data_IF_658103005356
#
_entry.id   IF_658103005356
#
_cell.length_a   1.000
_cell.length_b   1.000
_cell.length_c   1.000
_cell.angle_alpha   90.00
_cell.angle_beta   90.00
_cell.angle_gamma   90.00
#
_symmetry.space_group_name_H-M   'P 1'
#
loop_
_entity.id
_entity.type
_entity.pdbx_description
1 polymer ?
#
# COMPACT_ATOMS: atom_id res chain seq x y z
N UNK A 1 -16.62 33.26 -3.28
CA UNK A 1 -15.62 31.77 -3.31
C UNK A 1 -14.74 32.53 -3.76
N UNK A 2 -12.96 32.59 -3.03
CA UNK A 2 -12.48 33.48 -3.59
C UNK A 2 -11.33 32.44 -4.43
N UNK A 3 -10.98 33.21 -5.24
CA UNK A 3 -10.20 32.94 -6.82
C UNK A 3 -8.71 31.75 -6.21
N UNK A 4 -8.17 32.32 -5.02
CA UNK A 4 -7.35 32.22 -4.39
C UNK A 4 -7.43 29.85 -3.62
N UNK A 5 -8.44 29.97 -3.60
CA UNK A 5 -8.87 28.71 -2.62
C UNK A 5 -9.04 27.52 -3.91
N UNK A 6 -9.40 27.84 -5.42
CA UNK A 6 -9.27 26.91 -6.26
C UNK A 6 -8.06 26.62 -6.45
N UNK A 7 -7.35 27.03 -6.47
CA UNK A 7 -5.90 26.77 -6.61
C UNK A 7 -5.02 25.65 -5.56
N UNK A 8 -5.64 26.23 -4.82
CA UNK A 8 -5.13 24.76 -3.42
C UNK A 8 -5.69 23.73 -3.85
N UNK A 9 -7.07 23.76 -3.89
CA UNK A 9 -7.67 22.88 -4.24
C UNK A 9 -6.98 21.86 -5.37
N UNK A 10 -6.69 22.24 -6.50
CA UNK A 10 -6.31 22.08 -7.69
C UNK A 10 -5.12 21.14 -7.57
N UNK A 11 -4.01 21.81 -6.77
CA UNK A 11 -2.63 20.85 -6.77
C UNK A 11 -2.74 19.76 -5.77
N UNK A 12 -3.70 19.84 -4.44
CA UNK A 12 -3.57 18.34 -3.86
C UNK A 12 -4.56 17.26 -4.42
N UNK A 13 -5.05 17.74 -5.57
CA UNK A 13 -5.60 16.15 -6.74
C UNK A 13 -4.67 15.73 -7.67
N UNK A 14 -3.47 16.87 -8.18
CA UNK A 14 -2.73 16.71 -9.11
C UNK A 14 -1.76 15.85 -8.07
N UNK A 15 -1.25 16.02 -6.66
CA UNK A 15 0.08 15.30 -5.88
C UNK A 15 -0.71 13.84 -5.14
N UNK A 16 -2.25 13.86 -5.50
CA UNK A 16 -3.16 12.12 -5.16
C UNK A 16 -3.21 11.91 -6.07
N UNK A 17 -2.61 12.33 -7.66
CA UNK A 17 -2.95 11.27 -9.21
C UNK A 17 -1.37 10.92 -9.17
N UNK A 18 -0.45 11.09 -8.66
CA UNK A 18 1.11 10.68 -9.15
C UNK A 18 1.24 9.62 -8.18
N UNK A 19 0.42 9.53 -6.87
CA UNK A 19 0.61 7.88 -6.11
C UNK A 19 -0.48 7.09 -6.08
N UNK A 20 -0.90 7.50 -7.26
CA UNK A 20 -2.26 5.97 -8.16
C UNK A 20 -1.81 5.62 -9.19
N UNK A 21 -0.57 5.37 -9.82
CA UNK A 21 0.14 4.78 -10.09
C UNK A 21 0.33 3.65 -9.71
N UNK A 22 0.04 3.26 -9.06
CA UNK A 22 0.12 1.53 -8.63
C UNK A 22 -1.02 0.66 -9.69
N UNK A 23 0.31 0.08 -10.32
CA UNK A 23 -0.29 -1.09 -11.46
C UNK A 23 -1.77 -1.72 -10.35
N UNK A 24 -2.43 -1.56 -10.78
CA UNK A 24 -3.73 -2.42 -10.75
C UNK A 24 -3.39 -3.45 -11.78
N UNK A 25 -2.77 -4.33 -11.30
CA UNK A 25 -2.87 -5.57 -11.99
C UNK A 25 -3.94 -6.50 -11.47
N UNK A 26 -5.15 -6.83 -12.40
CA UNK A 26 -6.28 -7.39 -11.67
C UNK A 26 -6.15 -8.52 -11.06
N UNK A 27 -7.01 -8.64 -9.60
CA UNK A 27 -6.31 -9.05 -8.54
C UNK A 27 -6.72 -11.04 -9.20
N UNK A 28 -5.90 -12.12 -9.41
CA UNK A 28 -5.68 -13.27 -9.52
C UNK A 28 -7.07 -13.68 -7.74
N UNK A 29 -7.85 -13.73 -8.26
CA UNK A 29 -8.82 -14.15 -6.92
C UNK A 29 -8.19 -15.24 -5.84
N UNK A 30 -7.59 -14.57 -4.41
CA UNK A 30 -7.21 -15.15 -3.53
C UNK A 30 -7.91 -16.15 -3.16
N UNK A 31 -7.42 -17.82 -3.56
CA UNK A 31 -8.00 -19.15 -3.03
C UNK A 31 -7.88 -18.65 -1.80
N UNK A 32 -9.24 -19.21 -1.33
CA UNK A 32 -10.14 -19.82 0.21
C UNK A 32 -8.68 -20.22 1.19
N UNK A 33 -8.85 -19.65 2.10
CA UNK A 33 -8.34 -19.72 3.43
C UNK A 33 -8.13 -21.01 3.71
N UNK A 34 -6.67 -21.71 3.82
CA UNK A 34 -6.08 -22.83 4.31
C UNK A 34 -4.29 -22.86 3.87
N UNK A 35 -4.41 -22.23 2.93
CA UNK A 35 -2.62 -22.14 2.22
C UNK A 35 -1.85 -21.64 2.82
N UNK A 36 -0.36 -22.04 3.62
CA UNK A 36 0.32 -21.03 4.35
C UNK A 36 0.40 -20.09 3.63
N UNK A 37 0.84 -18.35 3.70
CA UNK A 37 1.09 -17.80 3.42
C UNK A 37 2.29 -18.06 2.08
N UNK A 38 2.40 -17.84 0.91
CA UNK A 38 3.58 -17.94 0.00
C UNK A 38 4.42 -17.01 0.65
N UNK A 39 5.79 -17.49 0.82
CA UNK A 39 7.13 -16.60 1.28
C UNK A 39 7.07 -15.75 0.25
N UNK A 40 6.85 -14.23 -0.45
CA UNK A 40 7.66 -13.84 -1.55
C UNK A 40 8.78 -14.01 -1.55
N UNK A 41 9.84 -13.89 -0.75
CA UNK A 41 11.20 -14.54 -1.00
C UNK A 41 10.95 -15.75 -1.34
N UNK A 42 10.38 -16.91 -1.51
CA UNK A 42 10.45 -18.14 -2.13
C UNK A 42 10.28 -18.00 -3.54
N UNK A 43 9.51 -16.96 -4.06
CA UNK A 43 8.73 -16.64 -5.43
C UNK A 43 10.26 -16.11 -6.29
N UNK A 44 10.94 -14.79 -5.66
CA UNK A 44 12.46 -15.32 -5.92
C UNK A 44 13.14 -15.83 -6.39
N UNK A 45 13.11 -16.79 -5.57
CA UNK A 45 13.86 -18.26 -5.33
C UNK A 45 13.98 -18.67 -6.74
N UNK A 46 12.42 -19.16 -7.03
CA UNK A 46 12.02 -19.54 -8.42
C UNK A 46 12.29 -18.90 -9.69
N UNK A 47 12.00 -17.45 -9.47
CA UNK A 47 12.26 -17.27 -11.00
C UNK A 47 13.81 -17.13 -11.93
N UNK A 48 13.87 -17.50 -13.02
CA UNK A 48 14.69 -17.63 -14.32
C UNK A 48 15.99 -16.59 -13.77
N UNK A 49 17.11 -17.19 -13.36
CA UNK A 49 17.95 -15.87 -12.61
C UNK A 49 18.77 -14.90 -13.61
N UNK A 50 18.32 -15.18 -14.60
CA UNK A 50 18.91 -14.88 -15.76
C UNK A 50 18.04 -13.70 -16.73
N UNK A 51 16.99 -13.95 -16.56
CA UNK A 51 16.05 -12.59 -17.39
C UNK A 51 15.65 -11.93 -16.65
N UNK A 52 16.14 -10.36 -17.06
CA UNK A 52 16.11 -8.96 -16.07
C UNK A 52 14.40 -8.88 -16.05
N UNK A 53 13.44 -9.12 -17.26
CA UNK A 53 12.24 -8.72 -17.52
C UNK A 53 12.15 -9.98 -16.18
N UNK A 54 11.91 -10.79 -16.30
CA UNK A 54 11.30 -12.11 -15.26
C UNK A 54 11.36 -11.61 -14.19
N UNK A 55 12.86 -11.27 -13.36
CA UNK A 55 13.07 -11.03 -12.46
C UNK A 55 12.79 -10.01 -11.95
N UNK A 56 12.26 -8.43 -13.09
CA UNK A 56 11.48 -7.52 -12.70
C UNK A 56 10.06 -7.87 -12.15
N UNK A 57 9.21 -8.17 -12.85
CA UNK A 57 8.70 -8.71 -12.85
C UNK A 57 7.74 -9.61 -11.16
N UNK A 58 8.66 -10.16 -11.18
CA UNK A 58 8.49 -11.25 -9.63
C UNK A 58 8.62 -10.75 -8.57
N UNK A 59 9.41 -9.51 -8.75
CA UNK A 59 10.17 -8.27 -7.62
C UNK A 59 8.72 -7.82 -7.32
N UNK A 60 8.19 -6.83 -8.85
CA UNK A 60 6.83 -6.14 -8.04
C UNK A 60 5.68 -6.92 -8.01
N UNK A 61 5.63 -8.25 -8.49
CA UNK A 61 4.37 -9.59 -7.90
C UNK A 61 4.43 -9.16 -6.58
N UNK A 62 5.32 -9.60 -6.10
CA UNK A 62 6.14 -9.97 -4.48
C UNK A 62 5.79 -8.49 -3.22
N UNK A 63 6.02 -7.26 -4.01
CA UNK A 63 6.11 -6.28 -3.39
C UNK A 63 4.74 -5.97 -3.21
N UNK A 64 3.75 -6.10 -4.22
CA UNK A 64 2.33 -5.72 -4.10
C UNK A 64 1.81 -6.92 -3.50
N UNK A 65 1.87 -8.01 -3.47
CA UNK A 65 1.08 -9.05 -2.40
C UNK A 65 1.61 -8.69 -0.89
N UNK A 66 2.84 -8.84 -0.55
CA UNK A 66 3.15 -8.03 0.61
C UNK A 66 2.26 -6.53 1.46
N UNK A 67 2.23 -5.96 0.34
CA UNK A 67 1.31 -4.38 0.63
C UNK A 67 0.19 -4.89 0.87
N UNK A 68 -0.37 -5.69 -0.04
CA UNK A 68 -2.34 -5.94 0.23
C UNK A 68 -2.67 -6.83 1.05
N UNK A 69 -1.50 -7.80 1.57
CA UNK A 69 -1.63 -8.71 2.49
C UNK A 69 -1.83 -8.12 3.79
N UNK A 70 -0.49 -6.55 3.77
CA UNK A 70 -0.63 -6.03 5.39
C UNK A 70 -1.58 -5.10 5.50
N UNK A 71 -2.44 -4.58 3.95
CA UNK A 71 -3.74 -3.61 3.78
C UNK A 71 -5.20 -4.78 4.61
N UNK A 72 -5.53 -5.55 3.62
CA UNK A 72 -6.15 -6.39 4.56
C UNK A 72 -6.24 -7.17 5.61
N UNK A 73 -5.12 -7.51 6.41
CA UNK A 73 -4.89 -7.53 7.68
C UNK A 73 -5.02 -6.30 8.69
N UNK A 74 -4.84 -5.29 8.08
CA UNK A 74 -4.93 -4.34 9.08
C UNK A 74 -6.79 -3.94 8.92
N UNK A 75 -7.30 -3.98 7.60
CA UNK A 75 -8.81 -3.62 7.88
C UNK A 75 -9.93 -5.27 8.05
N UNK A 76 -9.50 -6.14 8.57
CA UNK A 76 -10.17 -7.26 8.85
C UNK A 76 -9.79 -7.33 10.59
N UNK A 77 -8.81 -6.60 11.01
CA UNK A 77 -8.85 -6.10 12.81
C UNK A 77 -8.02 -7.87 13.18
N UNK A 78 -7.50 -8.21 12.57
CA UNK A 78 -6.51 -9.72 12.68
C UNK A 78 -5.19 -9.56 13.05
N UNK A 79 -4.55 -8.58 12.76
CA UNK A 79 -3.04 -8.10 13.26
C UNK A 79 -2.73 -7.06 14.15
N UNK A 80 -1.34 -7.47 14.33
CA UNK A 80 -0.02 -7.28 15.05
C UNK A 80 0.23 -5.78 14.70
N UNK A 81 -0.04 -4.81 15.08
CA UNK A 81 0.24 -3.00 14.85
C UNK A 81 1.34 -2.30 15.39
N UNK A 82 1.76 -3.18 16.24
CA UNK A 82 2.67 -2.43 17.19
C UNK A 82 4.09 -2.92 16.69
N UNK A 83 5.08 -2.50 16.68
CA UNK A 83 6.41 -3.11 16.18
C UNK A 83 7.07 -3.97 17.27
N UNK A 84 7.71 -4.84 17.75
CA UNK A 84 7.87 -6.50 18.36
C UNK A 84 8.87 -5.57 19.50
N UNK A 85 9.11 -5.70 20.53
CA UNK A 85 9.90 -5.18 21.68
C UNK A 85 11.32 -5.36 21.29
N UNK A 86 11.99 -4.80 22.12
CA UNK A 86 13.63 -4.80 21.70
C UNK A 86 14.02 -6.38 22.27
N UNK A 87 13.69 -6.92 22.94
CA UNK A 87 14.18 -8.42 23.50
C UNK A 87 13.86 -9.50 22.82
N UNK A 88 13.09 -9.57 21.70
CA UNK A 88 13.02 -10.29 20.68
C UNK A 88 13.91 -9.84 19.33
N UNK A 89 14.37 -10.80 18.96
CA UNK A 89 15.23 -10.64 17.65
C UNK A 89 14.48 -9.92 16.48
N UNK A 90 14.84 -8.64 16.33
CA UNK A 90 13.70 -7.72 16.04
C UNK A 90 12.79 -8.24 14.49
N UNK A 91 14.18 -8.54 13.44
CA UNK A 91 14.25 -8.95 12.34
C UNK A 91 13.20 -10.61 12.45
N UNK A 92 13.39 -11.50 12.92
CA UNK A 92 12.90 -12.77 13.31
C UNK A 92 11.15 -12.38 13.95
N UNK A 93 10.88 -11.67 14.67
CA UNK A 93 9.82 -11.42 14.86
C UNK A 93 8.91 -10.60 13.75
N UNK A 94 9.70 -10.08 12.56
CA UNK A 94 8.70 -9.81 11.19
C UNK A 94 8.49 -10.65 10.47
N UNK A 95 8.73 -12.02 10.92
CA UNK A 95 8.93 -12.89 9.39
C UNK A 95 7.39 -13.55 9.52
N UNK A 96 6.92 -14.29 8.51
CA UNK A 96 5.50 -14.54 8.72
C UNK A 96 5.07 -16.27 9.45
N UNK A 97 5.86 -16.85 9.92
CA UNK A 97 6.14 -17.94 11.00
C UNK A 97 4.98 -17.92 11.79
N UNK A 98 4.93 -16.91 12.43
CA UNK A 98 3.77 -16.48 13.40
C UNK A 98 2.94 -15.70 13.19
N UNK A 99 1.69 -16.43 13.72
CA UNK A 99 0.07 -15.81 13.63
C UNK A 99 -0.22 -15.39 14.94
N UNK A 100 -0.74 -14.08 15.59
CA UNK A 100 -0.74 -12.99 14.39
C UNK A 100 0.26 -11.99 13.90
N UNK A 101 0.10 -12.13 12.68
CA UNK A 101 1.24 -11.75 11.81
C UNK A 101 1.41 -10.33 12.06
N UNK A 102 2.57 -9.91 12.02
CA UNK A 102 3.08 -8.58 12.77
C UNK A 102 2.71 -7.60 11.03
N UNK A 103 2.13 -6.67 11.22
CA UNK A 103 1.98 -5.49 10.31
C UNK A 103 2.04 -4.37 10.84
N UNK A 104 3.00 -4.44 11.52
CA UNK A 104 3.26 -2.39 12.41
C UNK A 104 4.37 -2.04 10.63
N UNK A 105 4.12 -0.64 10.60
CA UNK A 105 5.10 -0.13 9.70
C UNK A 105 6.43 -1.08 9.20
N UNK A 106 7.44 -0.98 10.83
CA UNK A 106 8.56 -1.63 11.13
C UNK A 106 8.47 -2.67 10.38
N UNK A 107 7.67 -4.13 10.56
CA UNK A 107 7.71 -5.35 9.80
C UNK A 107 7.72 -5.24 8.37
N UNK A 108 6.48 -4.69 7.84
CA UNK A 108 6.40 -4.38 6.41
C UNK A 108 7.68 -3.87 6.34
N UNK A 109 8.11 -3.31 6.40
CA UNK A 109 9.13 -2.24 5.61
C UNK A 109 10.66 -2.92 6.02
N UNK A 110 10.56 -4.26 6.76
CA UNK A 110 11.67 -5.39 7.29
C UNK A 110 11.75 -6.20 6.25
N UNK A 111 10.44 -7.05 5.79
CA UNK A 111 10.22 -7.77 4.78
C UNK A 111 10.33 -7.00 3.38
N UNK A 112 9.97 -6.00 2.98
CA UNK A 112 10.11 -5.12 1.41
C UNK A 112 11.28 -5.13 1.72
N UNK A 113 12.15 -4.36 2.73
CA UNK A 113 13.71 -4.84 2.52
C UNK A 113 14.56 -5.81 2.08
N UNK A 114 13.70 -6.67 2.53
CA UNK A 114 14.80 -8.57 2.53
C UNK A 114 14.39 -8.53 0.99
N UNK A 115 13.42 -8.13 0.55
CA UNK A 115 13.09 -8.76 -0.74
C UNK A 115 13.62 -7.83 -2.06
N UNK A 116 13.62 -6.05 -1.32
CA UNK A 116 14.71 -5.55 -2.69
C UNK A 116 16.16 -5.96 -2.22
N UNK A 117 16.54 -6.30 -1.57
CA UNK A 117 18.07 -6.80 -1.18
C UNK A 117 18.38 -7.89 -1.74
N UNK A 118 17.11 -9.04 -1.62
CA UNK A 118 17.50 -10.21 -2.81
C UNK A 118 17.49 -10.13 -3.82
N UNK A 119 16.57 -9.12 -4.36
CA UNK A 119 16.57 -8.66 -5.68
C UNK A 119 17.73 -7.69 -6.51
N UNK A 120 18.17 -6.92 -5.35
CA UNK A 120 19.26 -5.90 -5.65
C UNK A 120 20.39 -7.10 -6.26
N UNK A 121 21.09 -7.77 -4.73
CA UNK A 121 21.68 -9.20 -5.85
C UNK A 121 21.68 -9.80 -6.82
N UNK A 122 20.76 -10.13 -7.36
CA UNK A 122 20.31 -10.92 -8.09
C UNK A 122 20.67 -9.71 -9.56
N UNK A 123 20.14 -8.83 -9.62
CA UNK A 123 20.37 -7.58 -10.63
C UNK A 123 21.46 -7.07 -10.54
N UNK A 124 22.52 -6.95 -9.42
CA UNK A 124 23.91 -7.06 -9.46
C UNK A 124 24.99 -8.15 -10.33
N UNK A 125 24.22 -9.68 -9.66
CA UNK A 125 24.78 -10.77 -10.97
C UNK A 125 24.51 -10.46 -12.09
N UNK A 126 23.18 -10.03 -12.56
CA UNK A 126 23.22 -9.99 -14.21
C UNK A 126 23.97 -9.23 -14.70
N UNK A 127 23.81 -7.74 -14.18
CA UNK A 127 24.66 -6.87 -14.34
C UNK A 127 26.05 -7.02 -14.70
N UNK A 128 27.04 -7.98 -13.66
CA UNK A 128 28.45 -8.54 -13.54
C UNK A 128 28.38 -9.41 -14.92
N UNK A 129 27.39 -10.35 -15.14
CA UNK A 129 27.36 -11.41 -16.28
C UNK A 129 27.25 -10.35 -17.81
N UNK A 130 27.33 -9.12 -17.71
CA UNK A 130 26.72 -8.08 -19.11
C UNK A 130 28.40 -7.77 -19.10
N UNK A 131 29.37 -7.79 -17.75
CA UNK A 131 30.17 -6.78 -17.79
C UNK A 131 31.72 -7.64 -18.49
N UNK A 132 31.56 -9.38 -18.73
CA UNK A 132 32.52 -9.90 -18.60
C UNK A 132 32.74 -10.84 -19.81
N UNK A 133 32.66 -10.10 -20.54
CA UNK A 133 33.10 -11.03 -21.99
C UNK A 133 33.84 -9.90 -23.41
N UNK A 134 33.39 -8.84 -23.58
CA UNK A 134 33.66 -8.93 -24.88
C UNK A 134 34.83 -7.06 -25.29
N UNK A 135 35.83 -6.78 -23.98
CA UNK A 135 36.79 -5.66 -24.16
C UNK A 135 37.97 -5.96 -24.24
N UNK A 136 38.45 -7.67 -24.40
CA UNK A 136 39.82 -7.93 -24.37
C UNK A 136 40.23 -8.57 -25.92
N UNK A 137 39.41 -8.25 -26.97
CA UNK A 137 39.99 -8.69 -27.85
C UNK A 137 39.18 -7.90 -29.12
N UNK A 138 40.15 -6.42 -29.01
CA UNK A 138 39.66 -5.57 -30.32
C UNK A 138 40.20 -6.34 -31.37
N UNK A 139 39.61 -6.62 -32.35
CA UNK A 139 39.19 -6.11 -34.03
C UNK A 139 38.06 -6.98 -34.21
N UNK A 140 36.86 -6.77 -34.12
CA UNK A 140 35.49 -7.62 -34.73
C UNK A 140 35.00 -6.37 -35.27
N UNK A 141 34.88 -6.02 -36.68
CA UNK A 141 33.70 -5.47 -36.94
C UNK A 141 32.65 -5.55 -36.94
N UNK A 142 31.96 -5.24 -36.63
CA UNK A 142 30.23 -5.33 -36.15
C UNK A 142 29.68 -5.79 -34.79
N UNK A 143 30.34 -5.46 -33.80
CA UNK A 143 30.14 -5.58 -32.68
C UNK A 143 29.44 -4.57 -32.25
N UNK A 144 29.05 -3.06 -32.58
CA UNK A 144 29.13 -1.83 -32.28
C UNK A 144 27.29 -1.70 -31.82
N UNK A 145 26.91 -3.15 -32.25
CA UNK A 145 25.46 -2.72 -31.93
C UNK A 145 24.73 -3.88 -30.69
N UNK A 146 26.26 -4.98 -30.86
CA UNK A 146 25.35 -5.15 -29.69
C UNK A 146 26.12 -5.04 -27.98
N UNK A 147 27.31 -4.27 -28.12
CA UNK A 147 27.90 -3.19 -27.34
C UNK A 147 27.01 -2.43 -26.66
N UNK A 148 26.32 -1.90 -27.93
CA UNK A 148 25.30 -0.36 -27.78
C UNK A 148 24.34 -1.63 -26.41
N UNK A 149 23.75 -2.12 -26.98
CA UNK A 149 22.54 -3.11 -26.66
C UNK A 149 23.00 -3.06 -25.26
N UNK A 150 23.96 -4.14 -24.91
CA UNK A 150 24.63 -4.46 -23.60
C UNK A 150 24.64 -3.08 -22.56
N UNK A 151 25.26 -2.22 -23.10
CA UNK A 151 25.66 -0.79 -21.92
C UNK A 151 23.90 0.01 -22.02
N UNK A 152 23.06 -0.18 -22.97
CA UNK A 152 21.59 0.20 -22.84
C UNK A 152 20.98 -0.83 -21.63
N UNK A 153 21.20 -1.95 -21.49
CA UNK A 153 20.97 -2.85 -20.48
C UNK A 153 21.50 -3.16 -19.28
N UNK A 154 22.23 -2.70 -19.12
CA UNK A 154 23.62 -1.98 -18.10
C UNK A 154 22.63 -1.05 -17.34
N UNK A 155 22.57 0.00 -17.73
CA UNK A 155 21.61 1.64 -17.60
C UNK A 155 20.76 1.48 -17.14
N UNK A 156 19.70 0.39 -17.44
CA UNK A 156 18.27 -0.01 -17.76
C UNK A 156 18.35 -1.03 -16.22
N UNK A 157 19.24 -1.75 -15.88
CA UNK A 157 19.62 -2.17 -14.36
C UNK A 157 19.22 -1.31 -13.26
N UNK A 158 20.15 -0.06 -13.92
CA UNK A 158 20.77 0.41 -12.60
C UNK A 158 19.70 1.48 -12.16
N UNK A 159 19.18 2.33 -13.63
CA UNK A 159 17.88 2.98 -12.98
C UNK A 159 16.58 1.89 -12.49
N UNK A 160 16.72 0.66 -12.83
CA UNK A 160 15.60 -0.25 -12.09
C UNK A 160 16.17 -0.64 -10.67
N UNK A 161 17.14 -0.59 -10.06
CA UNK A 161 17.55 -0.30 -8.62
C UNK A 161 17.05 0.91 -7.81
N UNK A 162 17.71 1.99 -8.64
CA UNK A 162 17.13 3.15 -8.09
C UNK A 162 15.44 3.46 -8.11
N UNK A 163 14.72 3.26 -9.10
CA UNK A 163 13.44 3.30 -8.99
C UNK A 163 12.80 2.59 -7.73
N UNK A 164 13.32 1.33 -7.99
CA UNK A 164 12.94 -0.15 -6.72
C UNK A 164 12.69 0.80 -5.81
N UNK A 165 14.11 1.29 -5.17
CA UNK A 165 14.24 1.82 -3.81
C UNK A 165 13.20 2.81 -3.70
N UNK A 166 13.37 3.90 -4.28
CA UNK A 166 12.60 4.79 -4.73
C UNK A 166 10.82 4.37 -4.53
N UNK A 167 10.62 3.47 -4.85
CA UNK A 167 9.61 2.85 -4.61
C UNK A 167 8.82 2.44 -3.44
N UNK A 168 10.01 1.94 -2.79
CA UNK A 168 9.89 0.71 -1.73
C UNK A 168 9.44 2.27 -0.64
N UNK A 169 10.69 3.23 -0.49
CA UNK A 169 10.41 4.28 0.42
C UNK A 169 8.84 4.96 0.28
N UNK A 170 8.63 5.22 -0.90
CA UNK A 170 7.22 5.82 -1.18
C UNK A 170 6.23 5.03 -0.65
N UNK A 171 6.15 3.55 -1.01
CA UNK A 171 5.06 2.75 -0.23
C UNK A 171 5.46 2.47 1.29
N UNK A 172 6.50 2.48 1.67
CA UNK A 172 6.56 2.24 2.99
C UNK A 172 6.32 3.43 3.86
N UNK A 173 6.04 4.78 3.26
CA UNK A 173 5.86 5.82 3.99
C UNK A 173 3.92 5.85 3.92
N UNK A 174 3.25 5.44 2.74
CA UNK A 174 1.78 5.47 2.03
C UNK A 174 1.35 4.59 3.48
N UNK A 175 1.99 3.37 3.28
CA UNK A 175 1.46 2.31 4.24
C UNK A 175 1.43 2.74 5.68
N UNK A 176 2.45 3.37 6.12
CA UNK A 176 2.77 4.17 7.66
C UNK A 176 1.46 5.37 7.75
N UNK A 177 0.92 6.09 6.82
CA UNK A 177 0.02 6.80 6.79
C UNK A 177 -1.10 6.23 7.05
N UNK A 178 -1.38 5.43 5.79
CA UNK A 178 -2.85 4.26 6.11
C UNK A 178 -2.68 3.75 7.54
N UNK A 179 -1.80 3.29 7.96
CA UNK A 179 -1.68 2.85 9.44
C UNK A 179 -2.01 3.66 10.80
N UNK A 180 -1.74 5.14 10.39
CA UNK A 180 -2.45 6.10 10.94
C UNK A 180 -4.17 6.35 10.97
N UNK A 181 -4.01 6.68 10.07
CA UNK A 181 -5.69 6.91 9.05
C UNK A 181 -6.68 6.25 9.14
N UNK A 182 -6.37 5.23 8.86
CA UNK A 182 -7.05 3.88 9.10
C UNK A 182 -8.05 3.81 10.31
N UNK A 183 -7.61 4.05 11.61
CA UNK A 183 -8.16 3.98 12.72
C UNK A 183 -9.01 5.10 12.87
N UNK A 184 -8.83 5.73 12.59
CA UNK A 184 -9.15 7.61 12.43
C UNK A 184 -10.57 7.27 11.64
N UNK A 185 -10.34 6.81 10.65
CA UNK A 185 -11.30 6.67 9.59
C UNK A 185 -12.51 6.07 10.29
N UNK A 186 -12.38 4.30 10.89
CA UNK A 186 -13.16 3.82 11.68
C UNK A 186 -13.89 4.64 12.72
N UNK A 187 -13.16 5.35 13.56
CA UNK A 187 -13.79 6.46 14.10
C UNK A 187 -14.67 7.59 13.60
N UNK A 188 -14.43 8.12 12.69
CA UNK A 188 -15.40 8.81 12.24
C UNK A 188 -16.77 8.49 11.80
N UNK A 189 -16.20 7.43 10.76
CA UNK A 189 -18.07 6.41 10.22
C UNK A 189 -18.77 5.95 11.77
N UNK A 190 -18.16 5.83 12.36
CA UNK A 190 -18.68 5.24 13.84
C UNK A 190 -19.73 6.67 14.31
N UNK A 191 -19.03 7.94 14.65
CA UNK A 191 -19.43 9.65 15.12
C UNK A 191 -20.42 9.62 13.98
N UNK A 192 -19.91 9.45 12.52
CA UNK A 192 -21.32 9.83 11.35
C UNK A 192 -22.39 8.68 11.37
N UNK A 193 -22.48 7.58 11.62
CA UNK A 193 -23.71 6.67 12.22
C UNK A 193 -24.55 7.30 13.39
N UNK A 194 -24.02 7.63 14.20
CA UNK A 194 -24.49 8.04 15.82
C UNK A 194 -25.28 9.69 15.20
N UNK A 195 -24.49 10.51 14.87
CA UNK A 195 -25.15 12.25 13.85
C UNK A 195 -26.94 11.34 13.09
N UNK A 196 -26.16 10.57 12.03
CA UNK A 196 -27.58 10.01 11.41
C UNK A 196 -28.49 9.58 11.74
N UNK A 197 -28.35 8.67 13.06
CA UNK A 197 -29.75 8.19 14.19
C UNK A 197 -29.82 9.07 14.82
N UNK A 198 -29.42 10.18 15.48
CA UNK A 198 -29.74 11.03 16.17
C UNK A 198 -30.53 12.08 15.24
N UNK A 199 -30.43 12.51 14.17
CA UNK A 199 -30.74 13.24 13.33
C UNK A 199 -32.07 12.70 12.77
N UNK A 200 -32.12 11.32 12.72
CA UNK A 200 -33.47 10.55 12.06
C UNK A 200 -34.69 10.48 13.29
N UNK A 201 -34.28 10.20 15.03
CA UNK A 201 -34.93 10.47 15.77
C UNK A 201 -35.48 12.10 16.24
N UNK A 202 -34.37 12.72 15.95
CA UNK A 202 -35.14 13.99 16.10
C UNK A 202 -36.28 14.33 14.75
N UNK A 203 -36.13 13.83 13.67
CA UNK A 203 -37.33 13.91 12.82
C UNK A 203 -38.43 12.86 13.17
N UNK A 204 -38.31 11.88 13.57
CA UNK A 204 -39.59 11.32 14.73
C UNK A 204 -40.26 12.11 15.63
N UNK A 205 -39.38 12.62 16.60
CA UNK A 205 -39.89 13.44 17.03
C UNK A 205 -40.66 14.85 16.39
N UNK A 206 -39.72 15.77 15.75
CA UNK A 206 -40.68 16.13 14.55
C UNK A 206 -42.06 16.41 14.03
N UNK A 207 -42.00 15.00 13.26
CA UNK A 207 -43.55 14.34 12.98
C UNK A 207 -44.31 14.08 14.48
N UNK A 208 -43.88 13.98 15.04
CA UNK A 208 -44.86 13.78 16.86
C UNK A 208 -45.29 14.94 17.11
N UNK A 209 -44.76 16.49 16.54
CA UNK A 209 -45.03 17.69 17.40
C UNK A 209 -45.95 18.06 16.31
N UNK A 210 -45.87 17.45 14.91
CA UNK A 210 -46.59 18.40 14.02
C UNK A 210 -48.10 17.73 13.93
N UNK A 211 -48.66 16.11 14.68
CA UNK A 211 -49.68 15.66 14.94
C UNK A 211 -49.98 16.23 16.28
N UNK A 212 -49.45 17.16 16.88
CA UNK A 212 -50.32 17.70 18.15
C UNK A 212 -50.71 18.86 17.78
N UNK A 213 -52.02 19.37 17.58
CA UNK A 213 -52.95 20.12 17.13
C UNK A 213 -52.65 21.50 17.64
N UNK A 214 -52.25 22.13 16.67
CA UNK A 214 -52.09 23.88 16.79
C UNK A 214 -52.90 24.35 17.93
N UNK A 215 -54.02 23.81 18.38
CA UNK A 215 -55.05 24.54 19.00
C UNK A 215 -54.68 24.75 20.91
N UNK A 216 -53.51 23.82 21.22
CA UNK A 216 -53.00 24.01 22.46
C UNK A 216 -52.63 25.45 22.65
N UNK A 217 -51.81 26.43 22.06
CA UNK A 217 -51.27 27.34 21.67
C UNK A 217 -52.69 28.68 21.28
N UNK A 218 -53.04 29.26 22.38
CA UNK A 218 -54.26 29.61 22.88
C UNK A 218 -55.26 29.00 23.68
N UNK A 219 -55.32 27.89 24.17
CA UNK A 219 -56.37 27.28 25.22
C UNK A 219 -56.06 28.23 26.69
N UNK A 220 -56.51 29.49 26.42
CA UNK A 220 -56.36 30.24 27.63
C UNK A 220 -57.73 29.91 27.90
N UNK A 221 -58.52 29.09 29.31
CA UNK A 221 -59.84 28.57 29.74
C UNK A 221 -59.95 29.95 30.32
N UNK A 222 -60.57 30.99 29.59
CA UNK A 222 -61.07 31.90 30.87
C UNK A 222 -62.66 31.68 31.56
N UNK A 223 -63.04 30.52 32.21
CA UNK A 223 -63.60 29.97 32.99
C UNK A 223 -62.65 29.05 34.05
N UNK A 224 -63.00 29.23 35.15
CA UNK A 224 -62.88 28.40 36.46
C UNK A 224 -64.14 27.99 36.61
N UNK A 225 -64.39 26.84 36.55
CA UNK A 225 -65.77 26.67 37.65
C UNK A 225 -65.04 26.31 39.17
#
# INVERSE_FOLDING_TARGET
>A
MNKKYKIIIAGLIITGAIALIMFFVPNKAQTSGNEPPIDPLTALDAADQKSFDSLKEVYHESMNELFNEAFSRITAGNALTKAPDETDTKDEACLPTKEPLNVSTYCVAVRGAKLYMNYGDRLDYIKSSINIGIFNNTNVVGQGAVVADLEIKGKAVEKEIADAKKALDVTVNAYKEFQYAYPMHKAYEKTFKLLVKYRDLLGEIRGQVEFFPSKFIDATTSKCE
#
